data_IF_115498273286
#
_entry.id   IF_115498273286
#
_cell.length_a   1.000
_cell.length_b   1.000
_cell.length_c   1.000
_cell.angle_alpha   90.00
_cell.angle_beta   90.00
_cell.angle_gamma   90.00
#
_symmetry.space_group_name_H-M   'P 1'
#
loop_
_entity.id
_entity.type
_entity.pdbx_description
1 polymer ?
#
# COMPACT_ATOMS: atom_id res chain seq x y z
N UNK A 1 -14.69 41.54 -14.25
CA UNK A 1 -15.04 41.10 -12.99
C UNK A 1 -14.84 41.46 -11.97
N UNK A 2 -15.36 41.08 -10.93
CA UNK A 2 -15.22 42.07 -10.04
C UNK A 2 -14.12 41.72 -8.87
N UNK A 3 -13.62 42.21 -8.42
CA UNK A 3 -12.29 41.61 -7.04
C UNK A 3 -13.00 40.58 -6.52
N UNK A 4 -14.21 40.95 -5.43
CA UNK A 4 -14.92 39.62 -5.02
C UNK A 4 -14.99 38.93 -5.58
N UNK A 5 -15.27 38.29 -6.92
CA UNK A 5 -14.92 36.78 -7.75
C UNK A 5 -13.43 36.52 -7.30
N UNK A 6 -12.60 36.84 -6.80
CA UNK A 6 -10.84 36.72 -6.69
C UNK A 6 -11.03 36.41 -5.23
N UNK A 7 -11.44 37.24 -4.47
CA UNK A 7 -11.66 36.95 -3.18
C UNK A 7 -12.24 35.72 -2.83
N UNK A 8 -13.51 35.56 -3.26
CA UNK A 8 -14.27 34.33 -2.83
C UNK A 8 -13.89 32.65 -3.57
N UNK A 9 -12.98 33.05 -4.55
CA UNK A 9 -11.93 31.80 -5.37
C UNK A 9 -11.36 31.64 -4.36
N UNK A 10 -10.22 32.59 -3.82
CA UNK A 10 -8.84 32.33 -3.04
C UNK A 10 -9.67 31.67 -1.31
N UNK A 11 -10.64 32.20 -0.33
CA UNK A 11 -11.03 31.90 0.26
C UNK A 11 -11.70 30.38 -0.12
N UNK A 12 -12.57 30.07 -1.27
CA UNK A 12 -13.19 28.42 -1.34
C UNK A 12 -11.51 27.69 -1.75
N UNK A 13 -10.14 28.21 -1.88
CA UNK A 13 -9.17 27.00 -2.73
C UNK A 13 -8.94 26.95 -1.08
N UNK A 14 -8.69 28.30 -0.37
CA UNK A 14 -8.28 28.24 1.02
C UNK A 14 -8.90 27.31 1.74
N UNK A 15 -10.00 27.63 2.33
CA UNK A 15 -10.99 26.81 2.92
C UNK A 15 -10.68 24.92 2.80
N UNK A 16 -10.74 24.78 1.38
CA UNK A 16 -10.61 23.55 1.09
C UNK A 16 -9.45 22.62 0.78
N UNK A 17 -8.26 23.35 0.89
CA UNK A 17 -7.08 23.09 1.47
C UNK A 17 -6.62 23.01 2.78
N UNK A 18 -7.60 23.67 3.79
CA UNK A 18 -7.47 23.17 5.12
C UNK A 18 -8.02 22.35 5.71
N UNK A 19 -9.32 22.05 4.79
CA UNK A 19 -9.94 20.97 5.43
C UNK A 19 -9.51 19.60 4.81
N UNK A 20 -8.79 19.46 3.87
CA UNK A 20 -7.88 18.69 3.40
C UNK A 20 -6.70 17.74 4.41
N UNK A 21 -5.78 19.07 4.85
CA UNK A 21 -4.91 19.13 5.21
C UNK A 21 -5.40 18.64 6.80
N UNK A 22 -6.63 18.93 7.78
CA UNK A 22 -7.15 18.56 8.67
C UNK A 22 -8.09 17.24 8.39
N UNK A 23 -8.28 16.71 7.82
CA UNK A 23 -8.57 15.39 7.32
C UNK A 23 -7.60 14.25 7.62
N UNK A 24 -6.50 14.93 6.93
CA UNK A 24 -5.14 14.19 6.74
C UNK A 24 -4.66 14.24 8.27
N UNK A 25 -4.75 14.75 8.71
CA UNK A 25 -4.28 15.01 10.54
C UNK A 25 -4.76 13.96 11.19
N UNK A 26 -6.11 14.26 11.19
CA UNK A 26 -7.37 13.47 11.99
C UNK A 26 -7.01 11.91 11.11
N UNK A 27 -7.38 11.76 10.66
CA UNK A 27 -7.05 10.15 9.96
C UNK A 27 -5.83 9.49 9.99
N UNK A 28 -4.90 10.22 9.53
CA UNK A 28 -2.81 10.18 9.73
C UNK A 28 -2.42 9.95 10.91
N UNK A 29 -3.28 10.65 11.98
CA UNK A 29 -3.21 9.88 13.44
C UNK A 29 -3.30 9.07 13.40
N UNK A 30 -2.30 7.99 13.22
CA UNK A 30 -1.86 6.67 14.03
C UNK A 30 -1.46 7.20 15.12
N UNK A 31 -1.63 6.90 16.37
CA UNK A 31 -1.05 7.28 17.52
C UNK A 31 0.80 6.24 17.62
N UNK A 32 1.32 7.73 17.44
CA UNK A 32 2.68 7.30 17.41
C UNK A 32 3.33 6.72 18.76
N UNK A 33 3.29 5.46 18.95
CA UNK A 33 3.63 5.20 20.02
C UNK A 33 5.23 5.76 20.44
N UNK A 34 5.88 6.46 21.68
CA UNK A 34 7.22 6.82 21.79
C UNK A 34 7.58 5.19 21.93
N UNK A 35 8.44 4.51 21.32
CA UNK A 35 9.53 3.24 21.68
C UNK A 35 11.06 3.58 22.04
N UNK A 36 11.25 4.55 22.71
CA UNK A 36 12.58 4.49 23.17
C UNK A 36 12.99 2.95 23.73
N UNK A 37 13.02 1.86 23.64
CA UNK A 37 13.56 0.83 24.32
C UNK A 37 14.74 -0.15 23.04
N UNK A 38 15.82 0.16 23.29
CA UNK A 38 16.67 -0.65 22.97
C UNK A 38 16.75 -1.93 23.47
N UNK A 39 16.46 -3.07 23.36
CA UNK A 39 16.86 -4.53 23.41
C UNK A 39 17.04 -5.23 22.06
N UNK A 40 17.80 -5.87 21.71
CA UNK A 40 18.43 -6.89 21.04
C UNK A 40 17.72 -8.05 21.01
N UNK A 41 17.19 -8.69 20.25
CA UNK A 41 17.95 -10.06 19.32
C UNK A 41 16.80 -10.68 18.50
N UNK A 42 17.06 -10.75 16.96
CA UNK A 42 16.77 -11.74 16.00
C UNK A 42 16.07 -12.68 16.23
N UNK A 43 15.06 -11.82 15.11
CA UNK A 43 13.97 -12.92 13.89
C UNK A 43 14.16 -11.69 12.82
N UNK A 44 14.50 -12.03 11.51
CA UNK A 44 13.62 -11.24 10.66
C UNK A 44 14.28 -10.10 9.83
N UNK A 45 15.77 -10.29 9.47
CA UNK A 45 15.85 -8.87 8.48
C UNK A 45 15.33 -9.13 7.28
N UNK A 46 14.42 -8.38 7.20
CA UNK A 46 15.06 -6.63 6.92
C UNK A 46 15.45 -6.46 5.45
N UNK A 47 16.12 -7.85 5.01
CA UNK A 47 16.56 -7.54 3.46
C UNK A 47 14.76 -7.31 2.58
N UNK A 48 14.69 -5.90 2.47
CA UNK A 48 14.20 -5.14 1.36
C UNK A 48 14.67 -6.10 -0.09
N UNK A 49 14.12 -6.91 -0.94
CA UNK A 49 14.69 -7.57 -2.01
C UNK A 49 15.16 -6.32 -2.66
N UNK A 50 16.56 -6.12 -3.13
CA UNK A 50 17.07 -5.26 -4.20
C UNK A 50 16.27 -5.51 -4.99
N UNK A 51 15.85 -4.23 -5.76
CA UNK A 51 14.92 -4.15 -6.78
C UNK A 51 15.40 -4.86 -8.03
N UNK A 52 16.52 -5.91 -8.09
CA UNK A 52 16.69 -6.97 -8.74
C UNK A 52 17.04 -8.26 -8.44
N UNK A 53 15.86 -8.53 -7.22
CA UNK A 53 14.89 -9.36 -7.13
C UNK A 53 14.28 -9.66 -8.31
N UNK A 54 14.89 -11.06 -9.44
CA UNK A 54 14.88 -11.41 -10.48
C UNK A 54 13.76 -11.55 -10.86
N UNK A 55 13.34 -10.49 -11.78
CA UNK A 55 11.94 -11.13 -13.05
C UNK A 55 11.80 -11.96 -13.25
N UNK A 56 12.67 -13.20 -13.17
CA UNK A 56 12.71 -14.62 -13.31
C UNK A 56 11.61 -15.25 -12.56
N UNK A 57 10.72 -15.86 -13.05
CA UNK A 57 9.48 -16.59 -12.50
C UNK A 57 9.91 -17.24 -11.35
N UNK A 58 9.37 -17.04 -9.97
CA UNK A 58 9.48 -18.49 -9.06
C UNK A 58 8.74 -19.55 -9.34
N UNK A 59 9.46 -20.70 -9.30
CA UNK A 59 8.79 -21.84 -9.27
C UNK A 59 7.85 -21.90 -8.22
N UNK A 60 6.35 -22.23 -8.88
CA UNK A 60 5.19 -21.92 -8.22
C UNK A 60 5.65 -23.11 -6.27
N UNK A 61 4.28 -22.55 -5.72
CA UNK A 61 3.28 -21.29 -5.57
C UNK A 61 4.11 -20.26 -4.41
N UNK A 62 4.06 -19.19 -4.71
CA UNK A 62 3.82 -18.03 -4.11
C UNK A 62 2.94 -18.06 -2.97
N UNK A 63 3.52 -17.42 -1.56
CA UNK A 63 2.40 -17.26 -0.66
C UNK A 63 1.56 -15.87 -0.90
N UNK A 64 0.90 -15.83 0.05
CA UNK A 64 0.41 -14.54 -0.33
C UNK A 64 1.16 -13.22 0.11
N UNK A 65 2.03 -13.06 1.59
CA UNK A 65 2.56 -12.22 1.48
C UNK A 65 3.70 -12.09 0.68
N UNK A 66 4.21 -12.99 -0.13
CA UNK A 66 5.60 -12.72 -1.05
C UNK A 66 4.93 -12.21 -2.67
N UNK A 67 3.40 -12.24 -3.00
CA UNK A 67 2.67 -12.07 -3.20
C UNK A 67 2.73 -10.29 -3.31
N UNK A 68 2.50 -9.67 -1.92
CA UNK A 68 2.19 -8.68 -1.74
C UNK A 68 3.57 -7.70 -1.48
N UNK A 69 4.82 -8.48 -1.15
CA UNK A 69 6.10 -7.50 -1.49
C UNK A 69 6.63 -7.39 -2.80
N UNK A 70 6.01 -8.82 -3.82
CA UNK A 70 6.37 -8.38 -5.31
C UNK A 70 5.89 -7.64 -5.71
N UNK A 71 4.20 -7.51 -5.53
CA UNK A 71 3.15 -6.26 -6.08
C UNK A 71 4.28 -4.75 -5.69
N UNK A 72 4.55 -4.81 -4.46
CA UNK A 72 5.06 -3.30 -4.04
C UNK A 72 6.81 -2.78 -4.59
N UNK A 73 7.63 -4.66 -4.80
CA UNK A 73 8.63 -4.22 -5.12
C UNK A 73 9.00 -3.82 -6.66
N UNK A 74 7.56 -4.57 -7.42
CA UNK A 74 7.66 -4.10 -8.99
C UNK A 74 6.72 -3.49 -9.13
N UNK A 75 5.81 -2.12 -8.85
CA UNK A 75 4.86 -1.80 -9.06
C UNK A 75 5.05 -0.84 -10.18
N UNK A 76 6.33 -0.39 -11.03
CA UNK A 76 6.73 0.32 -11.81
C UNK A 76 6.88 -0.32 -12.97
N UNK A 77 7.18 -2.14 -12.71
CA UNK A 77 7.60 -2.48 -14.01
C UNK A 77 7.00 -3.93 -14.02
N UNK A 78 6.65 -3.98 -15.42
CA UNK A 78 5.60 -5.36 -16.10
C UNK A 78 6.64 -6.45 -16.16
N UNK A 79 6.95 -7.65 -15.05
CA UNK A 79 7.38 -8.45 -15.58
C UNK A 79 6.35 -9.92 -14.92
N UNK A 80 7.21 -10.84 -15.35
CA UNK A 80 6.30 -12.12 -15.24
C UNK A 80 6.51 -12.49 -13.62
N UNK A 81 6.65 -12.21 -12.75
CA UNK A 81 6.95 -12.23 -11.50
C UNK A 81 5.42 -11.40 -11.04
N UNK A 82 5.19 -10.19 -11.14
CA UNK A 82 3.92 -8.86 -10.80
C UNK A 82 3.28 -10.01 -11.46
N UNK A 83 3.24 -10.12 -12.98
CA UNK A 83 1.59 -11.39 -13.06
C UNK A 83 1.67 -12.58 -12.01
N UNK A 84 2.59 -13.60 -12.12
CA UNK A 84 2.51 -14.35 -10.97
C UNK A 84 2.31 -14.49 -9.47
N UNK A 85 2.48 -12.71 -9.29
CA UNK A 85 1.97 -12.54 -7.52
C UNK A 85 0.80 -11.93 -7.98
N UNK A 86 0.12 -11.27 -9.14
CA UNK A 86 -0.98 -10.41 -8.66
C UNK A 86 -2.04 -11.47 -9.11
N UNK A 87 -1.39 -12.87 -9.63
CA UNK A 87 -2.59 -14.12 -10.01
C UNK A 87 -2.65 -14.97 -8.91
N UNK A 88 -1.89 -14.72 -7.69
CA UNK A 88 -1.64 -15.33 -6.22
C UNK A 88 -2.75 -14.58 -5.54
N UNK A 89 -3.13 -13.25 -5.62
CA UNK A 89 -3.32 -12.42 -4.96
C UNK A 89 -4.66 -12.67 -5.40
N UNK A 90 -4.96 -12.39 -6.68
CA UNK A 90 -6.56 -12.99 -7.53
C UNK A 90 -7.32 -14.32 -7.07
N UNK A 91 -6.41 -14.74 -6.92
CA UNK A 91 -6.65 -16.38 -6.18
C UNK A 91 -7.23 -16.85 -4.89
N UNK A 92 -6.66 -15.50 -4.24
CA UNK A 92 -6.92 -15.63 -2.76
C UNK A 92 -8.01 -14.90 -2.18
N UNK A 93 -7.99 -13.84 -3.02
CA UNK A 93 -9.58 -13.22 -3.15
C UNK A 93 -10.68 -14.07 -3.80
N UNK A 94 -10.63 -14.68 -4.42
CA UNK A 94 -11.37 -15.50 -4.59
C UNK A 94 -11.78 -16.71 -3.81
N UNK A 95 -10.87 -17.36 -3.62
CA UNK A 95 -10.52 -18.34 -2.45
C UNK A 95 -11.78 -17.71 -1.21
N UNK A 96 -11.34 -16.26 -0.45
CA UNK A 96 -11.96 -16.07 0.29
C UNK A 96 -13.34 -15.90 -0.11
N UNK A 97 -13.85 -15.21 -1.36
CA UNK A 97 -15.25 -14.82 -1.60
C UNK A 97 -15.82 -16.12 -1.71
N UNK A 98 -15.47 -17.36 -2.00
CA UNK A 98 -16.01 -19.02 -1.87
C UNK A 98 -16.11 -19.24 -0.59
N UNK A 99 -15.73 -18.69 0.08
CA UNK A 99 -15.51 -19.26 1.56
C UNK A 99 -16.39 -18.46 1.81
N UNK A 100 -16.95 -17.19 2.04
CA UNK A 100 -17.43 -16.27 2.63
C UNK A 100 -18.96 -16.85 1.73
N UNK A 101 -18.93 -17.74 0.82
CA UNK A 101 -20.05 -17.85 0.57
C UNK A 101 -20.96 -19.10 0.99
N UNK A 102 -19.61 -20.14 1.56
CA UNK A 102 -20.09 -21.43 1.24
C UNK A 102 -20.28 -22.27 0.43
N UNK A 103 -19.38 -22.45 -0.23
CA UNK A 103 -19.19 -23.02 -2.12
C UNK A 103 -17.81 -24.06 -1.91
N UNK A 104 -17.24 -23.73 -0.17
CA UNK A 104 -16.26 -24.55 -0.48
C UNK A 104 -15.90 -25.19 1.15
#
# INVERSE_FOLDING_TARGET
MSIWYLVTAIAAVSAGCAFTLFLTAVLGSEPRYPRHARWISVADQGSRPPRTWACDLPRPPLTFHQAYRAMDAHGWHDCARKHAAFEKMMNHVLAENLDARGII
#
